data_IF_223598511440
#
_entry.id   IF_223598511440
#
_cell.length_a   1.000
_cell.length_b   1.000
_cell.length_c   1.000
_cell.angle_alpha   90.00
_cell.angle_beta   90.00
_cell.angle_gamma   90.00
#
_symmetry.space_group_name_H-M   'P 1'
#
loop_
_entity.id
_entity.type
_entity.pdbx_description
1 polymer ?
#
# COMPACT_ATOMS: atom_id res chain seq x y z
N UNK A 1 -10.02 6.25 36.50
CA UNK A 1 -9.84 5.17 37.41
C UNK A 1 -10.41 4.33 36.04
N UNK A 2 -9.30 3.29 35.75
CA UNK A 2 -9.69 2.26 34.38
C UNK A 2 -10.54 1.95 33.97
N UNK A 3 -10.73 1.93 32.51
CA UNK A 3 -10.06 0.38 31.93
C UNK A 3 -9.47 1.26 30.81
N UNK A 4 -8.04 -0.11 30.35
CA UNK A 4 -6.42 0.26 29.63
C UNK A 4 -6.63 -0.86 28.22
N UNK A 5 -5.41 0.07 27.15
CA UNK A 5 -4.88 -0.86 26.78
C UNK A 5 -5.17 -1.20 25.09
N UNK A 6 -4.87 -0.60 23.91
CA UNK A 6 -4.84 -0.74 22.68
C UNK A 6 -4.78 -2.14 22.42
N UNK A 7 -5.88 -3.41 22.18
CA UNK A 7 -5.96 -4.51 21.79
C UNK A 7 -6.41 -4.61 20.37
N UNK A 8 -5.21 -3.69 19.65
CA UNK A 8 -4.82 -3.83 18.36
C UNK A 8 -3.83 -4.56 17.87
N UNK A 9 -2.69 -4.54 18.82
CA UNK A 9 -1.16 -4.58 18.29
C UNK A 9 -0.97 -6.35 17.64
N UNK A 10 -1.92 -7.26 18.29
CA UNK A 10 -1.76 -8.85 18.18
C UNK A 10 -2.36 -9.29 17.15
N UNK A 11 -3.50 -8.90 16.40
CA UNK A 11 -3.94 -9.28 15.25
C UNK A 11 -3.26 -9.16 13.66
N UNK A 12 -2.32 -7.34 13.97
CA UNK A 12 -1.60 -6.85 12.61
C UNK A 12 -0.34 -7.66 12.97
N UNK A 13 -0.03 -8.83 13.96
CA UNK A 13 1.25 -9.29 13.80
C UNK A 13 1.30 -10.32 13.51
N UNK A 14 0.04 -11.11 13.72
CA UNK A 14 0.09 -12.12 13.10
C UNK A 14 -0.10 -12.35 11.92
N UNK A 15 -1.11 -11.03 11.25
CA UNK A 15 -1.31 -10.91 9.68
C UNK A 15 0.02 -10.91 8.98
N UNK A 16 0.91 -9.72 9.82
CA UNK A 16 2.19 -9.19 9.11
C UNK A 16 3.18 -10.59 8.75
N UNK A 17 3.23 -11.80 9.85
CA UNK A 17 3.83 -12.55 9.69
C UNK A 17 2.98 -13.85 8.45
N UNK A 18 1.99 -13.79 8.33
CA UNK A 18 1.58 -14.20 7.22
C UNK A 18 1.35 -13.80 5.93
N UNK A 19 1.32 -12.79 6.09
CA UNK A 19 1.26 -11.60 4.38
C UNK A 19 2.69 -12.14 4.42
N UNK A 20 3.64 -11.39 5.16
CA UNK A 20 4.97 -11.75 4.88
C UNK A 20 5.96 -12.92 4.24
N UNK A 21 4.89 -14.05 4.35
CA UNK A 21 5.44 -15.91 4.12
C UNK A 21 4.62 -15.51 3.10
N UNK A 22 3.23 -15.16 2.42
CA UNK A 22 2.53 -15.33 1.32
C UNK A 22 3.46 -14.28 0.34
N UNK A 23 3.73 -13.38 0.60
CA UNK A 23 4.90 -12.31 -0.26
C UNK A 23 6.35 -13.48 -0.66
N UNK A 24 6.50 -13.79 0.29
CA UNK A 24 7.47 -14.67 -0.13
C UNK A 24 7.55 -16.36 -0.91
N UNK A 25 6.71 -16.47 -0.44
CA UNK A 25 6.10 -17.70 -1.15
C UNK A 25 5.66 -17.43 -2.38
N UNK A 26 4.93 -16.51 -2.30
CA UNK A 26 4.77 -16.01 -4.09
C UNK A 26 5.75 -15.94 -4.60
N UNK A 27 6.88 -15.07 -4.58
CA UNK A 27 8.11 -15.04 -4.13
C UNK A 27 9.04 -15.62 -4.88
N UNK A 28 8.98 -16.86 -4.24
CA UNK A 28 9.56 -18.14 -4.49
C UNK A 28 8.92 -18.88 -5.21
N UNK A 29 7.84 -19.29 -5.40
CA UNK A 29 7.09 -20.30 -6.14
C UNK A 29 7.37 -19.85 -7.66
N UNK A 30 7.81 -18.62 -8.17
CA UNK A 30 7.73 -18.22 -9.51
C UNK A 30 9.21 -18.23 -10.00
N UNK A 31 9.58 -19.47 -10.49
CA UNK A 31 11.10 -19.82 -11.29
C UNK A 31 10.91 -19.16 -12.39
N UNK A 32 11.39 -18.20 -12.82
CA UNK A 32 11.60 -17.17 -13.98
C UNK A 32 10.76 -15.85 -13.65
N UNK A 33 9.83 -15.88 -13.69
CA UNK A 33 8.78 -14.39 -13.10
C UNK A 33 9.26 -13.59 -12.40
N UNK A 34 9.80 -12.49 -12.83
CA UNK A 34 10.33 -11.47 -11.74
C UNK A 34 8.90 -10.27 -11.60
N UNK A 35 8.15 -11.02 -11.72
CA UNK A 35 6.54 -10.15 -11.76
C UNK A 35 5.79 -11.19 -11.16
N UNK A 36 4.91 -10.61 -9.59
CA UNK A 36 3.95 -10.92 -8.67
C UNK A 36 2.65 -9.98 -9.34
N UNK A 37 2.38 -11.41 -9.15
CA UNK A 37 0.46 -10.60 -9.52
C UNK A 37 -0.46 -11.16 -8.32
N UNK A 38 -1.26 -10.78 -8.05
CA UNK A 38 -2.70 -10.46 -6.86
C UNK A 38 -4.05 -9.76 -6.91
N UNK A 39 -4.21 -9.45 -6.18
CA UNK A 39 -5.77 -9.33 -5.66
C UNK A 39 -5.97 -8.07 -4.41
N UNK A 40 -6.52 -6.84 -4.34
CA UNK A 40 -6.40 -6.38 -3.62
C UNK A 40 -7.23 -6.49 -2.21
N UNK A 41 -8.04 -6.78 -2.82
CA UNK A 41 -8.84 -7.52 -1.44
C UNK A 41 -8.52 -8.76 -1.01
N UNK A 42 -7.62 -9.45 -1.18
CA UNK A 42 -6.86 -10.65 -0.43
C UNK A 42 -6.07 -9.72 0.25
N UNK A 43 -4.78 -8.88 -0.23
CA UNK A 43 -3.92 -7.91 0.54
C UNK A 43 -3.97 -6.74 0.08
N UNK A 44 -4.69 -5.63 0.93
CA UNK A 44 -5.14 -4.11 0.56
C UNK A 44 -3.86 -4.03 0.34
N UNK A 45 -3.53 -2.47 0.05
CA UNK A 45 -2.74 -1.58 -0.87
C UNK A 45 -1.65 -1.13 0.31
N UNK A 46 -2.19 -1.11 1.75
CA UNK A 46 -1.26 -0.81 2.67
C UNK A 46 -0.27 -1.52 3.28
N UNK A 47 -1.08 -3.03 3.15
CA UNK A 47 -0.26 -3.91 3.42
C UNK A 47 0.43 -4.58 2.73
N UNK A 48 0.55 -4.15 1.83
CA UNK A 48 1.18 -4.59 -0.04
C UNK A 48 2.41 -3.63 0.30
N UNK A 49 2.59 -1.88 0.74
CA UNK A 49 3.31 -0.79 0.89
C UNK A 49 4.20 -1.38 1.53
N UNK A 50 3.56 -1.66 2.92
CA UNK A 50 4.67 -1.99 4.53
C UNK A 50 5.69 -3.39 4.27
N UNK A 51 4.42 -4.24 3.44
CA UNK A 51 5.43 -5.52 3.05
C UNK A 51 7.04 -4.81 2.35
N UNK A 52 7.10 -4.64 1.41
CA UNK A 52 7.81 -3.78 0.70
C UNK A 52 8.78 -3.16 1.36
N UNK A 53 8.16 -1.96 2.33
CA UNK A 53 9.18 -0.46 2.89
C UNK A 53 9.76 -2.11 4.09
N UNK A 54 9.49 -2.84 4.86
CA UNK A 54 9.78 -4.32 5.68
C UNK A 54 11.08 -4.91 5.08
N UNK A 55 10.31 -5.16 3.70
CA UNK A 55 11.88 -5.89 3.29
C UNK A 55 12.55 -5.20 2.12
N UNK A 56 12.88 -4.40 2.29
CA UNK A 56 13.54 -2.91 1.90
C UNK A 56 13.85 -3.31 0.03
N UNK A 57 12.37 -3.72 -0.56
CA UNK A 57 12.24 -3.88 -1.89
C UNK A 57 12.06 -2.96 -2.77
N UNK A 58 12.72 -3.55 -3.87
CA UNK A 58 12.81 -2.20 -4.89
C UNK A 58 12.14 -3.02 -6.05
N UNK A 59 11.35 -2.69 -6.84
CA UNK A 59 10.27 -2.44 -7.67
C UNK A 59 9.74 -1.97 -8.32
N UNK A 60 8.34 -1.95 -9.25
CA UNK A 60 7.79 -1.02 -10.05
C UNK A 60 6.15 -1.82 -9.14
N UNK A 61 5.35 -1.40 -8.61
CA UNK A 61 4.03 -1.56 -8.34
C UNK A 61 2.78 -1.06 -9.13
N UNK A 62 2.16 -1.94 -9.70
CA UNK A 62 1.11 -1.48 -11.28
C UNK A 62 0.08 -1.73 -10.10
N UNK A 63 -1.12 -0.78 -9.46
CA UNK A 63 -2.47 -1.05 -9.18
C UNK A 63 -3.63 -0.43 -9.99
N UNK A 64 -4.68 -1.64 -10.51
CA UNK A 64 -5.56 -1.17 -11.19
C UNK A 64 -7.19 -1.49 -10.37
N UNK A 65 -8.05 -0.87 -11.13
CA UNK A 65 -9.21 -0.96 -10.81
C UNK A 65 -10.67 -0.28 -11.07
N UNK A 66 -11.02 -1.06 -12.16
CA UNK A 66 -12.30 -0.95 -13.41
C UNK A 66 -11.18 -0.07 -14.44
N UNK A 67 -11.69 1.34 -14.71
CA UNK A 67 -10.83 1.76 -15.33
C UNK A 67 -9.68 3.09 -14.79
N UNK A 68 -9.47 2.56 -13.77
CA UNK A 68 -8.69 3.69 -13.07
C UNK A 68 -7.03 2.23 -12.97
N UNK A 69 -6.07 3.16 -13.05
CA UNK A 69 -4.57 3.02 -12.97
C UNK A 69 -3.57 3.60 -12.28
N UNK A 70 -2.75 3.16 -11.40
CA UNK A 70 -2.07 4.02 -10.34
C UNK A 70 -0.42 3.34 -10.48
N UNK A 71 0.42 3.53 -10.69
CA UNK A 71 2.42 3.44 -10.92
C UNK A 71 2.50 4.13 -10.11
N UNK A 72 3.60 2.48 -9.19
CA UNK A 72 4.27 3.76 -7.88
C UNK A 72 5.72 2.69 -8.24
N UNK A 73 6.65 3.47 -7.98
CA UNK A 73 7.95 2.85 -7.75
C UNK A 73 8.36 2.94 -6.23
N UNK A 74 9.15 1.66 -6.45
CA UNK A 74 9.68 1.55 -4.77
C UNK A 74 11.35 1.19 -4.70
N UNK A 75 12.15 1.67 -4.05
CA UNK A 75 13.73 1.91 -3.88
C UNK A 75 13.71 1.48 -2.18
N UNK A 76 14.70 0.77 -2.23
CA UNK A 76 15.10 0.24 -0.91
C UNK A 76 13.70 0.36 0.47
N UNK A 77 12.91 0.05 0.00
CA UNK A 77 11.51 0.14 0.86
C UNK A 77 10.88 1.19 0.84
N UNK A 78 11.45 2.39 -0.11
CA UNK A 78 11.07 3.94 0.12
C UNK A 78 10.16 4.02 -1.08
N UNK A 79 8.98 4.58 -1.07
CA UNK A 79 7.87 4.67 -2.48
C UNK A 79 8.49 6.31 -3.15
N UNK A 80 9.54 5.83 -3.92
CA UNK A 80 10.40 7.40 -4.46
C UNK A 80 9.21 8.50 -5.69
N UNK A 81 8.24 7.26 -6.48
CA UNK A 81 7.24 8.04 -7.16
C UNK A 81 6.43 7.11 -7.45
N UNK A 82 5.26 8.03 -7.82
CA UNK A 82 3.79 7.34 -7.80
C UNK A 82 2.93 8.10 -8.83
N UNK A 83 2.27 8.08 -10.04
CA UNK A 83 1.08 8.36 -11.08
C UNK A 83 -0.16 7.56 -10.53
N UNK A 84 -1.04 8.52 -10.86
CA UNK A 84 -3.00 8.07 -10.94
C UNK A 84 -3.18 9.24 -11.63
N UNK A 85 -3.65 8.96 -12.83
CA UNK A 85 -4.34 9.67 -13.80
C UNK A 85 -3.26 11.35 -13.80
N UNK A 86 -4.17 12.34 -13.58
CA UNK A 86 -2.87 13.60 -13.20
C UNK A 86 -2.51 13.78 -12.46
N UNK A 87 -2.43 12.99 -11.13
CA UNK A 87 -1.81 12.79 -10.20
C UNK A 87 -0.77 12.47 -9.90
N UNK A 88 0.45 13.29 -8.85
CA UNK A 88 1.72 12.86 -8.80
C UNK A 88 2.05 12.49 -7.44
N UNK A 89 2.86 11.78 -7.19
CA UNK A 89 3.55 12.18 -6.02
C UNK A 89 2.85 11.37 -4.75
N UNK A 90 2.81 11.81 -3.61
CA UNK A 90 2.02 11.87 -2.26
C UNK A 90 0.84 11.37 -2.81
N UNK A 91 0.12 12.50 -3.52
CA UNK A 91 -1.00 12.85 -3.78
C UNK A 91 -1.90 11.31 -4.66
N UNK A 92 -1.03 10.85 -5.63
CA UNK A 92 -1.41 9.47 -6.50
C UNK A 92 -1.45 8.37 -5.53
N UNK A 93 0.11 8.10 -4.40
CA UNK A 93 -0.34 7.54 -3.15
C UNK A 93 -1.69 7.54 -2.86
N UNK A 94 -1.55 8.73 -1.69
CA UNK A 94 -3.07 8.93 -1.22
C UNK A 94 -4.59 8.62 -1.65
N UNK A 95 -4.53 8.77 -3.19
CA UNK A 95 -6.10 7.48 -3.90
C UNK A 95 -5.89 6.67 -3.50
N UNK A 96 -4.85 5.73 -3.78
CA UNK A 96 -4.68 4.14 -4.13
C UNK A 96 -4.84 3.68 -2.71
N UNK A 97 -4.35 4.47 -1.67
CA UNK A 97 -4.40 3.97 -0.23
C UNK A 97 -6.20 3.80 0.09
N UNK A 98 -6.96 4.56 -0.31
CA UNK A 98 -8.75 4.02 -0.79
C UNK A 98 -9.30 2.74 -0.88
N UNK A 99 -8.34 2.34 -1.72
CA UNK A 99 -8.95 1.19 -2.96
C UNK A 99 -8.64 -0.14 -1.82
N UNK A 100 -10.06 -0.60 -1.64
CA UNK A 100 -10.51 -1.90 -1.01
C UNK A 100 -10.43 -3.03 -2.11
N UNK A 101 -10.48 -3.03 -3.16
CA UNK A 101 -10.02 -3.97 -4.27
C UNK A 101 -9.75 -3.85 -5.41
N UNK A 102 -9.84 -4.23 -6.59
CA UNK A 102 -8.64 -4.31 -7.52
C UNK A 102 -7.82 -5.41 -7.94
N UNK A 103 -6.83 -5.16 -8.70
CA UNK A 103 -5.73 -6.06 -8.99
C UNK A 103 -4.63 -5.21 -8.61
N UNK A 104 -3.35 -5.88 -8.38
CA UNK A 104 -1.59 -5.65 -8.20
C UNK A 104 -0.77 -6.18 -9.07
N UNK A 105 0.17 -5.98 -9.45
CA UNK A 105 1.12 -6.34 -10.30
C UNK A 105 2.55 -5.87 -10.03
N UNK A 106 3.24 -6.60 -8.82
CA UNK A 106 4.67 -5.66 -8.54
C UNK A 106 5.81 -6.64 -9.52
N UNK A 107 6.61 -5.80 -10.75
CA UNK A 107 8.09 -6.16 -11.00
C UNK A 107 9.24 -5.51 -10.68
N UNK A 108 9.68 -6.78 -9.93
CA UNK A 108 11.19 -6.37 -9.25
C UNK A 108 12.36 -5.98 -10.05
N UNK A 109 12.08 -6.25 -11.47
CA UNK A 109 12.79 -5.59 -12.26
C UNK A 109 13.01 -3.91 -12.44
N UNK A 110 11.87 -3.35 -12.35
CA UNK A 110 10.96 -2.14 -12.51
C UNK A 110 11.42 -1.08 -11.53
N UNK A 111 12.14 0.41 -12.06
CA UNK A 111 12.21 1.42 -11.34
C UNK A 111 12.15 2.41 -11.56
N UNK A 112 12.02 3.49 -11.13
CA UNK A 112 12.05 4.98 -11.71
C UNK A 112 13.40 5.77 -11.67
N UNK A 113 13.82 6.93 -12.12
CA UNK A 113 14.49 7.64 -11.70
C UNK A 113 13.94 9.08 -11.21
N UNK A 114 12.12 8.81 -11.04
CA UNK A 114 11.78 9.97 -11.04
C UNK A 114 11.69 10.05 -9.31
N UNK A 115 11.85 11.68 -8.55
CA UNK A 115 11.40 11.70 -7.22
C UNK A 115 10.19 12.43 -6.94
N UNK A 116 9.25 12.13 -6.65
CA UNK A 116 7.66 13.01 -6.62
C UNK A 116 7.07 13.08 -5.14
N UNK A 117 7.15 11.79 -4.50
CA UNK A 117 6.91 11.40 -3.42
C UNK A 117 7.69 12.36 -2.01
N UNK A 118 7.46 12.85 -1.21
CA UNK A 118 8.10 13.85 -0.50
C UNK A 118 8.01 13.23 1.13
N UNK A 119 7.19 12.83 1.31
CA UNK A 119 7.24 11.76 2.12
C UNK A 119 8.10 10.52 2.51
N UNK A 120 8.59 9.88 3.92
CA UNK A 120 9.03 8.16 3.69
C UNK A 120 7.94 7.85 3.45
N UNK A 121 7.66 6.22 3.01
CA UNK A 121 6.64 5.24 2.94
C UNK A 121 5.69 5.27 4.05
N UNK A 122 6.41 5.05 5.60
CA UNK A 122 5.61 4.94 6.76
C UNK A 122 4.91 6.73 6.76
N UNK A 123 5.83 7.79 6.53
CA UNK A 123 4.92 8.95 6.70
C UNK A 123 3.69 9.21 5.65
N UNK A 124 3.61 8.78 4.49
CA UNK A 124 2.88 8.63 3.55
C UNK A 124 1.59 7.56 4.00
N UNK A 125 1.76 6.54 4.35
CA UNK A 125 1.27 5.51 4.76
C UNK A 125 0.20 5.95 6.03
N UNK A 126 1.17 6.32 7.19
CA UNK A 126 0.56 7.34 8.34
C UNK A 126 -0.72 8.89 7.93
N UNK A 127 0.24 9.61 7.18
CA UNK A 127 -0.92 10.43 6.62
C UNK A 127 -2.19 9.56 5.74
N UNK A 128 -2.21 8.79 5.21
CA UNK A 128 -3.07 8.30 4.44
C UNK A 128 -4.29 7.66 5.39
N UNK A 129 -3.52 7.11 6.40
CA UNK A 129 -4.89 6.79 7.59
C UNK A 129 -5.37 7.51 8.41
N UNK A 130 -4.70 9.34 8.49
CA UNK A 130 -5.68 10.25 8.74
C UNK A 130 -6.32 10.99 8.23
N UNK A 131 -6.03 10.94 6.86
CA UNK A 131 -6.96 11.30 5.62
C UNK A 131 -8.08 10.36 5.80
N UNK A 132 -7.91 8.86 6.09
CA UNK A 132 -9.23 8.12 5.39
C UNK A 132 -9.75 8.18 6.95
N UNK A 133 -9.34 7.94 8.16
CA UNK A 133 -9.98 8.37 9.52
C UNK A 133 -11.09 9.72 9.00
N UNK A 134 -10.63 11.07 8.91
CA UNK A 134 -11.47 11.95 8.63
C UNK A 134 -12.39 12.11 7.68
N UNK A 135 -12.36 11.32 6.63
CA UNK A 135 -13.13 11.23 5.63
C UNK A 135 -14.32 10.01 6.00
N UNK A 136 -14.05 9.29 6.74
CA UNK A 136 -15.29 8.32 7.13
C UNK A 136 -15.72 9.39 8.34
N UNK A 137 -15.37 9.99 9.62
CA UNK A 137 -15.62 11.08 10.86
C UNK A 137 -16.62 11.96 9.81
N UNK A 138 -16.86 12.63 8.37
CA UNK A 138 -17.15 13.42 7.98
C UNK A 138 -18.45 13.11 7.32
N UNK A 139 -18.23 11.69 6.58
CA UNK A 139 -19.36 11.09 6.16
C UNK A 139 -20.64 10.51 7.05
N UNK A 140 -20.06 10.06 8.20
CA UNK A 140 -21.17 9.82 9.13
C UNK A 140 -21.63 11.36 10.19
N UNK A 141 -21.15 12.59 9.93
CA UNK A 141 -21.39 13.38 10.74
C UNK A 141 -22.85 14.18 9.40
N UNK A 142 -22.24 14.02 8.22
CA UNK A 142 -23.27 14.46 7.01
C UNK A 142 -24.90 13.35 6.83
N UNK A 143 -24.65 12.66 7.41
CA UNK A 143 -25.67 10.85 7.27
C UNK A 143 -26.63 11.87 8.72
N UNK A 144 -26.27 12.34 9.32
CA UNK A 144 -27.16 12.21 10.49
C UNK A 144 -27.88 13.96 10.96
N UNK A 145 -27.54 14.62 9.66
CA UNK A 145 -27.68 15.85 9.95
C UNK A 145 -29.42 15.79 8.83
#
# INVERSE_FOLDING_TARGET
MEKPFFIHETVAHIKKTIDKIALEKLAREAPGESTLRGNLAQMNCMDLLQSLEMGRKSCSLVLTRDSDRCELYVAEGQINHATYGSLKGDDAVYKVLTWTGGSFTIDFSGSSPEQTTTRSTQGLLMEGLRLLDEANRDSEANVRA
#
